data_IF_651746665187
#
_entry.id   IF_651746665187
#
_cell.length_a   1.000
_cell.length_b   1.000
_cell.length_c   1.000
_cell.angle_alpha   90.00
_cell.angle_beta   90.00
_cell.angle_gamma   90.00
#
_symmetry.space_group_name_H-M   'P 1'
#
loop_
_entity.id
_entity.type
_entity.pdbx_description
1 polymer ?
#
# COMPACT_ATOMS: atom_id res chain seq x y z
N UNK A 1 11.44 8.68 22.17
CA UNK A 1 10.79 9.05 21.01
C UNK A 1 9.62 8.14 20.45
N UNK A 2 8.69 7.76 20.25
CA UNK A 2 7.77 6.88 19.62
C UNK A 2 8.50 7.23 17.97
N UNK A 3 9.35 5.95 17.59
CA UNK A 3 9.48 6.20 15.78
C UNK A 3 7.75 5.87 15.34
N UNK A 4 7.67 6.26 14.57
CA UNK A 4 6.32 6.44 13.73
C UNK A 4 6.51 5.50 12.67
N UNK A 5 5.39 5.03 12.05
CA UNK A 5 5.71 4.26 11.24
C UNK A 5 5.54 5.10 10.13
N UNK A 6 5.45 6.44 9.75
CA UNK A 6 5.53 7.38 8.33
C UNK A 6 5.91 8.19 8.15
N UNK A 7 7.36 7.73 8.51
CA UNK A 7 8.28 8.23 8.30
C UNK A 7 8.67 8.55 6.99
N UNK A 8 8.36 7.19 6.12
CA UNK A 8 8.79 6.96 4.25
C UNK A 8 7.59 7.83 3.54
N UNK A 9 6.52 8.01 4.42
CA UNK A 9 5.09 8.82 3.73
C UNK A 9 5.19 10.21 4.12
N UNK A 10 6.03 10.73 4.44
CA UNK A 10 6.36 11.82 4.82
C UNK A 10 7.28 12.61 3.59
N UNK A 11 7.55 11.85 2.05
CA UNK A 11 7.89 12.57 1.16
C UNK A 11 7.21 11.88 -0.32
N UNK A 12 6.11 12.10 -0.71
CA UNK A 12 5.48 11.97 -1.71
C UNK A 12 5.45 12.38 -2.81
N UNK A 13 6.49 13.12 -3.14
CA UNK A 13 7.06 13.33 -4.76
C UNK A 13 8.57 12.55 -4.74
N UNK A 14 9.22 11.95 -3.94
CA UNK A 14 9.97 11.07 -3.55
C UNK A 14 9.08 9.66 -3.87
N UNK A 15 8.05 9.13 -3.31
CA UNK A 15 7.32 7.81 -3.26
C UNK A 15 6.58 7.69 -4.73
N UNK A 16 6.60 8.99 -5.61
CA UNK A 16 5.41 8.83 -6.97
C UNK A 16 6.89 8.57 -7.59
N UNK A 17 8.01 9.30 -7.78
CA UNK A 17 9.05 8.94 -8.43
C UNK A 17 9.32 7.53 -8.45
N UNK A 18 9.92 6.83 -7.27
CA UNK A 18 10.27 5.04 -7.11
C UNK A 18 9.12 4.62 -7.73
N UNK A 19 7.84 4.95 -7.53
CA UNK A 19 6.59 4.19 -7.93
C UNK A 19 5.68 4.28 -9.22
N UNK A 20 6.14 5.43 -9.89
CA UNK A 20 5.26 6.10 -11.03
C UNK A 20 5.10 5.05 -12.01
N UNK A 21 6.06 4.37 -12.53
CA UNK A 21 6.19 3.68 -13.54
C UNK A 21 5.40 2.38 -13.99
N UNK A 22 4.73 2.15 -13.05
CA UNK A 22 4.04 0.83 -12.81
C UNK A 22 3.07 0.88 -11.98
N UNK A 23 1.65 0.44 -12.44
CA UNK A 23 0.64 0.38 -11.85
C UNK A 23 -0.54 -0.98 -12.24
N UNK A 24 0.33 -2.01 -11.45
CA UNK A 24 -0.04 -3.24 -11.73
C UNK A 24 -1.76 -3.37 -10.93
N UNK A 25 -2.09 -2.82 -9.58
CA UNK A 25 -3.44 -2.27 -8.93
C UNK A 25 -4.76 -2.29 -10.05
N UNK A 26 -4.35 -1.33 -11.06
CA UNK A 26 -5.21 -0.46 -12.17
C UNK A 26 -5.83 -0.88 -12.82
N UNK A 27 -5.66 -1.91 -13.74
CA UNK A 27 -6.64 -2.98 -14.00
C UNK A 27 -7.52 -3.56 -13.36
N UNK A 28 -6.72 -4.73 -12.66
CA UNK A 28 -7.84 -4.99 -11.66
C UNK A 28 -8.80 -4.32 -10.97
N UNK A 29 -7.89 -3.27 -10.40
CA UNK A 29 -9.59 -2.46 -9.70
C UNK A 29 -10.29 -1.87 -10.67
N UNK A 30 -10.25 -1.37 -11.93
CA UNK A 30 -10.86 -1.24 -13.19
C UNK A 30 -12.36 -2.31 -12.88
N UNK A 31 -11.95 -3.37 -13.38
CA UNK A 31 -12.41 -4.71 -13.33
C UNK A 31 -13.78 -4.91 -12.32
N UNK A 32 -13.12 -4.50 -11.09
CA UNK A 32 -13.93 -4.48 -10.01
C UNK A 32 -14.96 -2.98 -9.73
N UNK A 33 -14.47 -1.68 -9.98
CA UNK A 33 -15.38 -0.51 -10.47
C UNK A 33 -16.00 -0.81 -11.21
N UNK A 34 -16.18 -1.16 -12.49
CA UNK A 34 -16.89 -1.54 -13.29
C UNK A 34 -18.44 -2.59 -12.65
N UNK A 35 -18.25 -3.35 -11.84
CA UNK A 35 -19.37 -4.19 -11.06
C UNK A 35 -20.54 -3.33 -10.26
N UNK A 36 -19.81 -2.10 -9.75
CA UNK A 36 -20.29 -1.62 -8.36
C UNK A 36 -20.87 0.40 -9.12
N UNK A 37 -21.68 0.62 -8.75
CA UNK A 37 -22.06 1.89 -8.64
C UNK A 37 -22.29 2.95 -7.50
N UNK A 38 -21.71 3.86 -7.88
CA UNK A 38 -21.77 4.63 -6.55
C UNK A 38 -20.27 5.59 -6.57
N UNK A 39 -19.54 6.10 -5.34
CA UNK A 39 -18.47 6.80 -4.34
C UNK A 39 -17.93 5.82 -4.38
N UNK A 40 -16.62 5.69 -5.21
CA UNK A 40 -15.32 4.85 -4.72
C UNK A 40 -14.60 5.36 -3.93
N UNK A 41 -14.23 4.89 -2.40
CA UNK A 41 -13.38 5.90 -1.66
C UNK A 41 -12.30 4.93 -1.49
N UNK A 42 -11.05 5.41 -1.78
CA UNK A 42 -9.56 5.08 -1.65
C UNK A 42 -8.81 5.93 -0.46
N UNK A 43 -8.88 4.84 0.52
CA UNK A 43 -8.48 4.70 1.84
C UNK A 43 -6.93 4.64 1.92
N UNK A 44 -6.26 5.64 2.40
CA UNK A 44 -5.04 5.42 2.79
C UNK A 44 -4.08 5.97 1.18
N UNK A 45 -4.45 6.76 0.48
CA UNK A 45 -4.36 7.08 -0.80
C UNK A 45 -3.17 7.71 -1.71
N UNK A 46 -2.47 7.90 -0.77
CA UNK A 46 -1.31 8.92 -0.94
C UNK A 46 -1.04 9.69 -1.69
N UNK A 47 -0.39 9.87 -2.64
CA UNK A 47 -0.82 11.49 -3.63
C UNK A 47 -1.52 10.65 -4.90
N UNK A 48 -2.16 9.94 -4.65
CA UNK A 48 -3.51 9.54 -5.51
C UNK A 48 -3.02 8.93 -6.80
N UNK A 49 -1.59 8.02 -6.87
CA UNK A 49 -1.02 7.02 -7.89
C UNK A 49 -2.21 6.21 -8.74
N UNK A 50 -3.42 5.94 -7.33
CA UNK A 50 -4.63 4.91 -7.98
C UNK A 50 -5.80 5.85 -8.33
N UNK A 51 -5.91 6.76 -7.42
CA UNK A 51 -7.01 7.40 -7.42
C UNK A 51 -7.62 8.59 -8.50
N UNK A 52 -6.53 9.60 -9.08
CA UNK A 52 -6.18 10.25 -10.10
C UNK A 52 -6.32 8.90 -11.40
N UNK A 53 -5.67 8.24 -11.95
CA UNK A 53 -6.35 7.38 -13.31
C UNK A 53 -7.44 6.66 -13.26
N UNK A 54 -8.09 6.42 -11.95
CA UNK A 54 -9.09 5.59 -11.09
C UNK A 54 -10.38 6.89 -11.99
N UNK A 55 -9.78 8.33 -11.29
CA UNK A 55 -11.00 9.09 -11.88
C UNK A 55 -10.68 9.66 -13.44
N UNK A 56 -10.07 9.77 -13.95
CA UNK A 56 -9.52 9.83 -15.41
C UNK A 56 -10.66 8.76 -16.57
N UNK A 57 -10.74 7.66 -15.64
CA UNK A 57 -11.35 6.25 -16.35
C UNK A 57 -12.76 6.66 -16.16
N UNK A 58 -13.74 8.06 -15.49
CA UNK A 58 -14.80 8.07 -15.07
C UNK A 58 -15.26 7.71 -14.12
N UNK A 59 -14.62 7.08 -13.05
CA UNK A 59 -15.25 6.91 -11.61
C UNK A 59 -15.51 8.17 -10.52
N UNK A 60 -16.52 7.91 -9.73
CA UNK A 60 -16.14 9.32 -8.95
C UNK A 60 -15.89 8.79 -7.71
N UNK A 61 -14.82 8.95 -7.30
CA UNK A 61 -13.95 9.22 -6.15
C UNK A 61 -13.59 10.47 -4.89
N UNK A 62 -13.33 9.73 -4.06
CA UNK A 62 -12.89 10.27 -2.87
C UNK A 62 -11.21 9.40 -2.21
N UNK A 63 -10.23 10.44 -2.54
CA UNK A 63 -9.15 10.02 -2.07
C UNK A 63 -9.09 10.68 -0.55
N UNK A 64 -8.59 9.77 0.43
CA UNK A 64 -8.35 10.39 1.98
C UNK A 64 -6.61 9.79 2.49
N UNK A 65 -6.04 10.89 2.64
CA UNK A 65 -3.91 10.76 3.17
C UNK A 65 -4.07 11.80 4.29
N UNK A 66 -2.96 11.64 4.71
CA UNK A 66 -2.45 12.63 5.25
C UNK A 66 -1.15 13.44 5.62
N UNK A 67 -0.40 13.29 4.33
CA UNK A 67 1.07 13.84 4.16
C UNK A 67 1.17 14.55 2.81
N UNK A 68 2.37 15.20 2.86
CA UNK A 68 3.05 16.39 2.08
C UNK A 68 5.00 16.08 1.60
N UNK A 69 5.35 16.22 0.98
CA UNK A 69 7.16 16.21 0.37
C UNK A 69 7.58 16.81 -0.15
N UNK A 70 8.52 16.07 -0.80
CA UNK A 70 10.41 16.50 -1.87
C UNK A 70 10.89 15.57 -2.28
N UNK A 71 12.61 15.02 -2.45
CA UNK A 71 13.58 13.97 -3.17
C UNK A 71 14.58 13.57 -2.69
N UNK A 72 14.62 12.26 -3.11
CA UNK A 72 16.18 11.63 -2.55
C UNK A 72 16.09 10.55 -3.29
N UNK A 73 17.23 9.68 -3.09
CA UNK A 73 17.98 8.25 -3.31
C UNK A 73 17.76 7.35 -2.24
N UNK A 74 17.89 5.88 -2.56
CA UNK A 74 17.35 5.29 -1.04
C UNK A 74 18.10 3.71 -1.24
N UNK A 75 18.12 2.95 -0.06
CA UNK A 75 18.85 1.82 0.67
C UNK A 75 17.87 1.05 1.52
N UNK A 76 17.68 0.03 1.53
CA UNK A 76 16.58 -0.78 2.46
C UNK A 76 17.20 -2.09 3.47
N UNK A 77 16.53 -1.97 4.90
CA UNK A 77 16.99 -3.36 5.64
C UNK A 77 16.36 -4.01 6.23
N UNK A 78 15.96 -5.10 5.97
CA UNK A 78 14.61 -5.90 6.77
C UNK A 78 15.31 -6.92 7.59
N UNK A 79 13.82 -7.15 8.74
CA UNK A 79 14.21 -7.94 9.90
C UNK A 79 12.75 -8.83 9.97
N UNK A 80 11.90 -9.79 10.28
CA UNK A 80 11.40 -10.14 10.76
C UNK A 80 11.13 -10.88 12.12
N UNK A 81 9.90 -10.37 12.99
CA UNK A 81 9.73 -10.53 14.09
C UNK A 81 8.59 -11.74 13.91
N UNK A 82 8.89 -12.82 14.22
CA UNK A 82 7.75 -14.06 14.00
C UNK A 82 6.83 -14.05 14.81
N UNK A 83 7.35 -14.10 16.14
CA UNK A 83 6.06 -14.09 17.59
C UNK A 83 5.37 -12.97 16.91
N UNK A 84 5.48 -11.60 17.00
CA UNK A 84 4.28 -10.62 16.85
C UNK A 84 3.82 -10.58 15.60
N UNK A 85 4.35 -11.38 14.64
CA UNK A 85 3.70 -10.91 12.79
C UNK A 85 4.61 -10.20 12.81
N UNK A 86 5.93 -9.21 13.08
CA UNK A 86 6.04 -7.59 12.63
C UNK A 86 6.66 -7.62 11.68
N UNK A 87 7.01 -7.55 10.75
CA UNK A 87 8.07 -6.99 9.64
C UNK A 87 8.99 -5.96 9.82
N UNK A 88 10.19 -5.80 10.31
CA UNK A 88 10.70 -4.25 10.50
C UNK A 88 11.71 -3.95 8.95
N UNK A 89 11.08 -2.82 8.79
CA UNK A 89 12.13 -2.26 7.57
C UNK A 89 12.41 -0.96 7.97
N UNK A 90 14.27 -0.90 7.67
CA UNK A 90 15.13 0.43 7.53
C UNK A 90 15.60 0.93 6.32
N UNK A 91 14.45 1.90 6.21
CA UNK A 91 15.37 2.60 4.62
C UNK A 91 15.98 3.97 5.00
N UNK A 92 17.20 3.62 4.44
CA UNK A 92 18.54 4.66 4.45
C UNK A 92 18.42 5.49 3.37
N UNK A 93 18.11 6.98 3.45
CA UNK A 93 17.89 7.71 2.65
C UNK A 93 19.38 8.53 2.36
N UNK A 94 20.74 8.56 0.79
CA UNK A 94 21.49 9.29 0.61
C UNK A 94 21.36 10.48 -0.52
N UNK A 95 20.98 12.01 0.17
CA UNK A 95 21.31 12.71 -0.48
C UNK A 95 22.91 12.75 -1.09
N UNK A 96 22.85 13.20 -2.05
CA UNK A 96 24.05 13.37 -3.09
C UNK A 96 23.98 15.00 -3.47
N UNK A 97 25.03 15.52 -3.78
CA UNK A 97 25.28 16.56 -4.40
C UNK A 97 25.31 16.65 -5.94
N UNK A 98 25.14 17.59 -6.46
CA UNK A 98 25.72 17.80 -8.16
C UNK A 98 26.83 17.24 -8.20
N UNK A 99 28.02 17.21 -7.33
CA UNK A 99 29.14 16.81 -7.74
C UNK A 99 29.37 15.33 -7.36
N UNK A 100 28.16 14.93 -6.76
CA UNK A 100 28.45 13.13 -6.19
C UNK A 100 28.71 12.99 -4.89
N UNK A 101 29.09 14.08 -4.00
CA UNK A 101 29.80 13.91 -2.49
C UNK A 101 28.26 13.46 -1.82
N UNK A 102 28.57 12.94 -0.78
CA UNK A 102 27.04 12.44 -0.13
C UNK A 102 26.77 13.83 1.02
N UNK A 103 25.71 14.63 0.90
CA UNK A 103 25.42 15.47 1.72
C UNK A 103 24.50 15.90 2.89
N UNK A 104 23.52 14.81 2.91
CA UNK A 104 22.72 14.00 4.13
C UNK A 104 22.60 12.74 4.02
N UNK A 105 22.31 11.99 4.99
CA UNK A 105 21.41 10.39 5.33
C UNK A 105 20.52 10.35 5.97
N UNK A 106 19.33 10.11 5.78
CA UNK A 106 18.17 10.00 6.17
C UNK A 106 17.88 8.76 6.85
N UNK A 107 17.72 8.26 7.72
CA UNK A 107 17.00 6.50 8.15
C UNK A 107 15.25 7.00 8.40
N UNK A 108 14.57 6.13 7.84
CA UNK A 108 13.31 5.67 8.20
C UNK A 108 12.95 4.45 8.38
N UNK A 109 12.12 4.42 9.42
CA UNK A 109 11.78 2.82 9.94
C UNK A 109 10.33 2.74 9.73
N UNK A 110 10.07 1.49 9.40
CA UNK A 110 8.63 1.19 8.83
C UNK A 110 8.34 -0.66 9.53
N UNK A 111 7.37 -0.60 10.39
CA UNK A 111 6.85 -2.13 10.82
C UNK A 111 5.31 -2.46 10.00
N UNK A 112 5.62 -3.39 9.66
CA UNK A 112 4.23 -3.86 8.81
C UNK A 112 4.15 -4.83 9.76
N UNK A 113 2.73 -5.10 9.94
CA UNK A 113 1.97 -6.08 10.69
C UNK A 113 1.43 -7.26 9.86
N UNK A 114 2.31 -8.96 9.40
CA UNK A 114 1.70 -9.56 8.79
C UNK A 114 0.32 -10.19 9.34
N UNK A 115 -0.67 -10.41 8.96
CA UNK A 115 -2.13 -11.16 9.31
C UNK A 115 -1.93 -12.52 8.14
N UNK A 116 -2.25 -13.85 9.25
CA UNK A 116 -2.48 -15.06 8.13
C UNK A 116 -3.43 -14.67 7.72
N UNK A 117 -3.43 -16.14 6.82
CA UNK A 117 -4.87 -15.90 5.95
C UNK A 117 -6.68 -15.79 6.41
N UNK A 118 -5.98 -16.77 8.07
CA UNK A 118 -7.30 -17.74 8.17
C UNK A 118 -7.55 -16.57 9.72
N UNK A 119 -6.70 -15.66 10.16
CA UNK A 119 -6.98 -14.40 11.06
C UNK A 119 -7.53 -13.33 10.28
N UNK A 120 -7.34 -12.92 8.99
CA UNK A 120 -7.84 -12.00 8.35
C UNK A 120 -9.21 -12.37 7.90
N UNK A 121 -9.59 -14.23 7.08
CA UNK A 121 -11.20 -13.92 7.39
C UNK A 121 -11.83 -14.17 8.33
N UNK A 122 -11.42 -14.23 9.77
CA UNK A 122 -11.99 -14.43 11.43
C UNK A 122 -11.93 -12.96 11.25
N UNK A 123 -11.52 -11.93 10.84
CA UNK A 123 -11.47 -10.45 11.35
C UNK A 123 -12.14 -10.07 10.34
N UNK A 124 -12.55 -10.52 9.48
CA UNK A 124 -13.70 -9.76 8.50
C UNK A 124 -14.78 -10.34 8.72
N UNK A 125 -14.88 -11.77 8.75
CA UNK A 125 -16.52 -12.23 9.28
C UNK A 125 -16.73 -11.45 10.52
N UNK A 126 -16.03 -11.60 11.49
CA UNK A 126 -16.41 -10.87 12.75
C UNK A 126 -17.32 -9.66 12.38
N UNK A 127 -16.85 -8.72 11.39
CA UNK A 127 -16.80 -6.94 11.35
C UNK A 127 -17.85 -7.41 10.04
N UNK A 128 -18.66 -8.24 10.01
CA UNK A 128 -20.00 -8.56 9.00
C UNK A 128 -19.55 -8.48 7.84
N UNK A 129 -18.11 -8.62 7.00
CA UNK A 129 -17.93 -8.66 5.83
C UNK A 129 -18.07 -10.05 5.17
N UNK A 130 -18.58 -10.34 4.33
CA UNK A 130 -18.24 -11.20 3.21
C UNK A 130 -17.10 -11.90 2.68
N UNK A 131 -16.31 -12.41 2.21
CA UNK A 131 -15.46 -12.71 1.40
C UNK A 131 -15.88 -13.16 0.08
N UNK A 132 -15.86 -12.51 -1.13
CA UNK A 132 -16.05 -12.58 -2.37
C UNK A 132 -14.92 -13.45 -3.22
N UNK A 133 -14.05 -12.96 -3.11
CA UNK A 133 -12.90 -13.86 -3.43
C UNK A 133 -11.45 -13.54 -2.90
N UNK A 134 -10.66 -14.35 -3.20
CA UNK A 134 -9.02 -14.28 -2.96
C UNK A 134 -7.96 -13.92 -3.79
N UNK A 135 -7.03 -13.16 -3.79
CA UNK A 135 -5.94 -13.14 -4.89
C UNK A 135 -4.69 -13.19 -3.97
N UNK A 136 -3.76 -13.71 -4.86
CA UNK A 136 -2.32 -13.37 -4.47
C UNK A 136 -1.40 -12.30 -5.33
N UNK A 137 -2.11 -11.72 -6.29
CA UNK A 137 -1.59 -10.57 -7.06
C UNK A 137 -2.64 -10.24 -7.63
N UNK A 138 -2.28 -8.76 -8.41
CA UNK A 138 -2.63 -8.42 -9.04
C UNK A 138 -3.70 -8.51 -10.44
N UNK A 139 -3.10 -9.70 -10.67
CA UNK A 139 -3.26 -10.29 -12.23
C UNK A 139 -4.53 -11.17 -11.73
N UNK A 140 -4.80 -11.30 -10.48
CA UNK A 140 -6.75 -12.15 -9.98
C UNK A 140 -5.87 -13.48 -10.34
N UNK A 141 -4.47 -13.95 -9.99
CA UNK A 141 -4.54 -15.30 -9.60
C UNK A 141 -4.68 -15.84 -8.10
N UNK A 142 -5.17 -17.24 -7.94
CA UNK A 142 -5.64 -17.96 -6.90
C UNK A 142 -4.62 -17.60 -5.94
N UNK A 143 -4.99 -17.84 -4.45
CA UNK A 143 -3.38 -18.50 -3.21
C UNK A 143 -3.42 -19.43 -3.31
N UNK A 144 -1.89 -19.52 -3.21
CA UNK A 144 -1.33 -20.63 -2.90
C UNK A 144 -0.36 -20.64 -2.06
N UNK A 145 0.05 -21.80 -1.40
CA UNK A 145 1.00 -22.06 0.32
C UNK A 145 2.21 -20.80 -0.38
N UNK A 146 2.95 -20.43 -1.31
CA UNK A 146 4.02 -19.99 -1.89
C UNK A 146 3.18 -18.15 -2.22
N UNK A 147 2.34 -17.82 -1.85
CA UNK A 147 1.76 -16.34 -1.88
C UNK A 147 2.90 -15.80 -0.76
N UNK A 148 2.93 -14.19 -1.19
CA UNK A 148 3.77 -13.42 -0.50
C UNK A 148 2.57 -12.28 -0.62
N UNK A 149 1.79 -12.02 -1.06
CA UNK A 149 0.57 -11.07 -0.95
C UNK A 149 -0.92 -12.07 -0.88
N UNK A 150 -1.88 -11.09 -0.40
CA UNK A 150 -3.30 -11.07 -0.42
C UNK A 150 -4.16 -10.27 -0.89
N UNK A 151 -5.38 -10.41 -1.88
CA UNK A 151 -5.89 -9.05 -1.99
C UNK A 151 -7.22 -9.77 -1.62
N UNK A 152 -7.97 -9.60 -0.72
CA UNK A 152 -9.27 -9.93 -0.39
C UNK A 152 -10.54 -8.60 -1.08
N UNK A 153 -11.61 -9.28 -1.29
CA UNK A 153 -12.66 -8.67 -2.34
C UNK A 153 -13.38 -9.16 -1.59
N UNK A 154 -13.90 -8.02 -0.56
CA UNK A 154 -14.91 -7.76 0.23
C UNK A 154 -16.55 -7.43 0.35
N UNK A 155 -17.81 -7.97 -0.22
CA UNK A 155 -18.91 -7.09 0.54
C UNK A 155 -19.73 -7.22 2.05
N UNK A 156 -19.82 -5.45 2.14
CA UNK A 156 -20.63 -5.40 3.62
C UNK A 156 -22.46 -6.07 3.56
N UNK A 157 -21.92 -7.10 4.70
CA UNK A 157 -23.40 -7.68 4.88
C UNK A 157 -24.04 -6.41 5.92
N UNK A 158 -25.08 -6.17 5.10
CA UNK A 158 -25.90 -5.02 5.76
C UNK A 158 -27.15 -5.98 6.72
N UNK A 159 -26.87 -6.11 7.96
CA UNK A 159 -27.18 -6.18 8.99
C UNK A 159 -28.91 -5.46 8.65
#
# INVERSE_FOLDING_TARGET
MMKDNFEEYHDPQLYDKENQQYIPELPFLLKWAARVKGTIIDLACGTGRLTIPMAENGYSLIGVDIHNGNIVNIYTISHFDTLNQVQHYTTIRKYKSSRGELVNEKRTTIKLRYVFPKEMERLLLLHGFKIIDVYRDWNGAPVTNDSYDMIYVCEKVRG
#
